data_IF_637323619235
#
_entry.id   IF_637323619235
#
_cell.length_a   1.000
_cell.length_b   1.000
_cell.length_c   1.000
_cell.angle_alpha   90.00
_cell.angle_beta   90.00
_cell.angle_gamma   90.00
#
_symmetry.space_group_name_H-M   'P 1'
#
loop_
_entity.id
_entity.type
_entity.pdbx_description
1 polymer ?
#
# COMPACT_ATOMS: atom_id res chain seq x y z
N UNK A 1 -4.26 4.32 19.06
CA UNK A 1 -2.46 3.16 18.23
C UNK A 1 -1.69 3.42 18.93
N UNK A 2 -0.92 2.84 19.45
CA UNK A 2 0.42 2.88 20.32
C UNK A 2 1.11 3.62 19.33
N UNK A 3 2.26 5.27 20.22
CA UNK A 3 2.88 5.85 19.02
C UNK A 3 4.15 5.25 18.56
N UNK A 4 4.51 3.71 18.82
CA UNK A 4 5.48 2.79 18.26
C UNK A 4 4.78 2.31 17.35
N UNK A 5 4.28 1.70 17.19
CA UNK A 5 3.48 0.83 15.99
C UNK A 5 2.96 2.36 14.78
N UNK A 6 3.12 3.77 15.42
CA UNK A 6 2.46 4.42 14.22
C UNK A 6 4.07 4.67 13.31
N UNK A 7 4.83 5.13 14.62
CA UNK A 7 6.44 5.28 13.95
C UNK A 7 6.82 4.39 13.08
N UNK A 8 6.36 3.25 13.15
CA UNK A 8 6.83 2.05 12.87
C UNK A 8 6.10 1.69 11.39
N UNK A 9 5.15 1.86 11.16
CA UNK A 9 3.88 1.91 10.30
C UNK A 9 4.83 3.27 9.04
N UNK A 10 5.15 4.36 9.70
CA UNK A 10 5.35 5.46 8.74
C UNK A 10 6.89 5.22 7.96
N UNK A 11 7.86 4.75 9.25
CA UNK A 11 9.40 3.94 8.54
C UNK A 11 9.19 3.39 7.12
N UNK A 12 8.11 2.06 7.48
CA UNK A 12 8.45 1.00 6.71
C UNK A 12 7.49 1.90 5.29
N UNK A 13 6.62 2.65 5.36
CA UNK A 13 5.83 3.36 3.98
C UNK A 13 6.67 4.27 3.19
N UNK A 14 7.27 5.16 3.98
CA UNK A 14 8.11 5.92 3.68
C UNK A 14 9.20 5.26 2.91
N UNK A 15 9.84 4.68 3.36
CA UNK A 15 11.15 3.45 3.13
C UNK A 15 10.09 3.08 1.64
N UNK A 16 9.18 2.01 1.83
CA UNK A 16 8.63 1.73 0.33
C UNK A 16 8.31 2.73 -0.88
N UNK A 17 8.18 3.60 -0.04
CA UNK A 17 7.70 4.94 -1.16
C UNK A 17 8.72 5.15 -2.15
N UNK A 18 10.15 5.16 -1.56
CA UNK A 18 11.19 6.04 -2.12
C UNK A 18 12.02 5.08 -2.61
N UNK A 19 11.62 3.70 -2.67
CA UNK A 19 12.00 2.34 -3.45
C UNK A 19 11.15 2.11 -4.82
N UNK A 20 9.70 2.37 -4.65
CA UNK A 20 8.67 2.28 -5.59
C UNK A 20 8.98 3.68 -6.84
N UNK A 21 9.02 4.78 -5.64
CA UNK A 21 8.50 5.93 -7.11
C UNK A 21 9.60 6.67 -6.93
N UNK A 22 11.19 6.61 -6.14
CA UNK A 22 12.43 7.34 -6.29
C UNK A 22 12.04 9.20 -6.46
N UNK A 23 11.11 9.57 -5.58
CA UNK A 23 9.94 10.80 -5.53
C UNK A 23 10.44 11.00 -4.19
N UNK A 24 10.24 12.30 -4.03
CA UNK A 24 9.63 12.93 -2.73
C UNK A 24 8.87 12.49 -2.11
N UNK A 25 8.91 12.06 -0.83
CA UNK A 25 7.04 12.39 -0.17
C UNK A 25 6.35 13.20 -0.33
N UNK A 26 5.16 12.30 -0.55
CA UNK A 26 4.04 13.38 -0.59
C UNK A 26 3.42 14.61 0.32
N UNK A 27 2.59 15.72 -0.04
CA UNK A 27 2.26 16.30 1.09
C UNK A 27 1.04 15.56 1.90
N UNK A 28 1.22 14.97 2.87
CA UNK A 28 0.34 14.95 4.11
C UNK A 28 -0.72 16.47 4.35
N UNK A 29 -2.51 15.94 4.54
CA UNK A 29 -3.09 16.74 4.80
C UNK A 29 -3.21 17.12 5.99
N UNK A 30 -3.01 17.82 6.78
CA UNK A 30 -2.97 18.30 8.00
C UNK A 30 -3.72 17.27 8.70
N UNK A 31 -3.86 16.88 10.11
CA UNK A 31 -5.05 15.84 11.05
C UNK A 31 -3.78 14.91 11.53
N UNK A 32 -5.13 14.12 12.39
CA UNK A 32 -4.25 13.34 13.02
C UNK A 32 -3.46 12.37 12.79
N UNK A 33 -2.45 12.26 13.71
CA UNK A 33 -0.78 11.85 13.04
C UNK A 33 -1.47 9.95 12.39
N UNK A 34 -2.44 9.28 12.71
CA UNK A 34 -2.82 7.94 12.78
C UNK A 34 -3.46 7.82 11.29
N UNK A 35 -4.57 9.04 11.14
CA UNK A 35 -5.26 9.31 9.59
C UNK A 35 -4.26 9.93 8.48
N UNK A 36 -3.18 10.35 8.98
CA UNK A 36 -1.92 10.89 7.85
C UNK A 36 -1.38 9.76 7.94
N UNK A 37 -0.86 9.01 8.31
CA UNK A 37 -0.27 7.65 8.00
C UNK A 37 -0.74 6.58 7.22
N UNK A 38 -2.45 6.29 7.66
CA UNK A 38 -3.39 5.67 6.92
C UNK A 38 -3.78 6.15 5.40
N UNK A 39 -3.42 7.78 5.23
CA UNK A 39 -3.45 8.26 4.20
C UNK A 39 -2.63 8.33 3.15
N UNK A 40 -2.01 8.14 3.81
CA UNK A 40 -0.20 8.01 2.86
C UNK A 40 -0.30 6.38 2.99
N UNK A 41 -0.58 5.35 3.30
CA UNK A 41 -0.39 4.14 3.17
C UNK A 41 -1.46 3.96 2.23
N UNK A 42 -2.42 4.33 2.03
CA UNK A 42 -3.76 4.57 1.01
C UNK A 42 -3.03 4.88 -0.71
N UNK A 43 -2.20 6.23 -0.29
CA UNK A 43 -1.57 6.58 -1.25
C UNK A 43 -0.54 5.70 -2.23
N UNK A 44 0.50 5.49 -0.88
CA UNK A 44 1.34 4.29 -1.33
C UNK A 44 0.99 3.13 -2.24
N UNK A 45 -0.09 2.13 -1.72
CA UNK A 45 -0.51 1.58 -2.40
C UNK A 45 -1.47 1.65 -3.57
N UNK A 46 -2.10 2.79 -3.90
CA UNK A 46 -2.83 3.12 -5.15
C UNK A 46 -1.54 3.48 -5.86
N UNK A 47 -0.52 3.86 -5.82
CA UNK A 47 0.90 4.49 -6.76
C UNK A 47 1.42 3.15 -7.24
N UNK A 48 1.52 2.09 -6.36
CA UNK A 48 1.95 1.14 -6.88
C UNK A 48 1.22 0.01 -7.48
N UNK A 49 -0.18 0.46 -7.61
CA UNK A 49 -0.74 -0.40 -8.44
C UNK A 49 -0.73 0.33 -9.83
N UNK A 50 -1.08 1.80 -9.56
CA UNK A 50 -0.78 2.47 -10.85
C UNK A 50 0.53 2.15 -11.77
N UNK A 51 1.62 1.90 -10.99
CA UNK A 51 2.87 1.63 -11.92
C UNK A 51 2.63 -0.21 -12.10
N UNK A 52 1.63 -1.10 -11.84
CA UNK A 52 1.73 -2.38 -12.27
C UNK A 52 1.63 -2.50 -13.22
N UNK A 53 2.28 -3.45 -14.20
CA UNK A 53 2.31 -4.18 -15.38
C UNK A 53 2.27 -5.71 -15.22
N UNK A 54 1.79 -5.84 -16.45
CA UNK A 54 1.24 -7.46 -16.03
C UNK A 54 2.87 -8.29 -15.76
N UNK A 55 4.11 -7.80 -16.16
CA UNK A 55 5.17 -8.38 -15.95
C UNK A 55 5.99 -8.08 -14.30
N UNK A 56 5.29 -6.88 -13.25
CA UNK A 56 5.35 -6.64 -12.40
C UNK A 56 4.37 -6.91 -11.42
N UNK A 57 3.33 -7.26 -11.78
CA UNK A 57 2.47 -7.09 -11.17
C UNK A 57 2.16 -8.07 -9.99
N UNK A 58 2.92 -9.60 -10.15
CA UNK A 58 2.93 -10.54 -8.92
C UNK A 58 3.92 -9.42 -7.65
N UNK A 59 4.93 -9.07 -8.45
CA UNK A 59 6.14 -8.23 -6.91
C UNK A 59 5.04 -7.10 -6.31
N UNK A 60 4.54 -6.31 -6.73
CA UNK A 60 3.73 -5.63 -6.72
C UNK A 60 3.19 -6.26 -5.68
N UNK A 61 1.94 -6.76 -5.98
CA UNK A 61 1.09 -6.98 -5.02
C UNK A 61 1.66 -7.93 -3.79
N UNK A 62 3.14 -8.97 -4.16
CA UNK A 62 3.67 -9.76 -3.01
C UNK A 62 4.14 -8.33 -1.42
N UNK A 63 4.90 -7.14 -2.22
CA UNK A 63 5.12 -6.09 -1.56
C UNK A 63 4.14 -5.46 -0.52
N UNK A 64 2.72 -5.29 -1.46
CA UNK A 64 1.61 -4.80 -0.73
C UNK A 64 1.05 -5.54 -0.22
N UNK A 65 1.14 -6.73 -0.09
CA UNK A 65 0.90 -8.12 1.24
C UNK A 65 1.94 -7.48 2.41
N UNK A 66 2.70 -7.94 2.26
CA UNK A 66 4.11 -7.83 2.88
C UNK A 66 3.50 -6.87 4.00
N UNK A 67 3.24 -5.27 3.34
CA UNK A 67 2.56 -4.19 4.35
C UNK A 67 1.49 -4.79 5.35
N UNK A 68 0.80 -5.47 4.38
CA UNK A 68 -0.78 -5.27 5.42
C UNK A 68 -0.77 -7.07 5.64
N UNK A 69 0.22 -7.77 5.63
CA UNK A 69 -0.23 -9.29 6.28
C UNK A 69 -0.68 -9.49 7.37
N UNK A 70 -0.01 -8.48 8.60
CA UNK A 70 0.03 -9.28 9.84
C UNK A 70 -1.19 -7.88 10.10
N UNK A 71 -1.87 -6.94 9.44
CA UNK A 71 -3.15 -6.41 9.92
C UNK A 71 -4.19 -6.69 10.17
N UNK A 72 -5.41 -6.57 10.58
CA UNK A 72 -6.88 -7.06 10.40
C UNK A 72 -7.72 -6.88 9.29
N UNK A 73 -8.50 -7.59 9.23
CA UNK A 73 -9.10 -7.54 7.94
C UNK A 73 -9.65 -5.92 7.72
N UNK A 74 -10.80 -5.55 9.11
CA UNK A 74 -11.06 -4.56 9.30
C UNK A 74 -9.92 -3.04 8.86
N UNK A 75 -8.83 -3.23 8.41
CA UNK A 75 -7.75 -1.71 8.47
C UNK A 75 -8.44 -1.71 6.76
N UNK A 76 -8.81 -0.36 6.44
CA UNK A 76 -8.23 0.37 4.95
C UNK A 76 -7.49 0.01 4.10
N UNK A 77 -6.40 -0.21 4.50
CA UNK A 77 -5.35 0.00 3.69
C UNK A 77 -5.58 -2.04 3.26
N UNK A 78 -5.65 -2.36 4.54
CA UNK A 78 -5.65 -3.90 3.92
C UNK A 78 -6.63 -3.97 3.12
N UNK A 79 -8.23 -4.03 3.10
CA UNK A 79 -9.27 -3.79 1.94
C UNK A 79 -8.42 -3.27 0.78
N UNK A 80 -8.31 -2.29 0.96
CA UNK A 80 -7.60 -1.83 -0.45
C UNK A 80 -6.64 -2.55 -1.18
N UNK A 81 -5.80 -3.37 -0.56
CA UNK A 81 -4.61 -4.17 -1.75
C UNK A 81 -5.30 -5.41 -1.29
N UNK A 82 -5.79 -6.02 -0.86
CA UNK A 82 -7.35 -7.04 -1.49
C UNK A 82 -7.74 -6.54 -2.48
N UNK A 83 -8.94 -5.85 -2.80
CA UNK A 83 -9.46 -5.24 -3.79
C UNK A 83 -8.59 -5.52 -5.09
N UNK A 84 -7.29 -4.72 -5.17
CA UNK A 84 -5.82 -4.62 -5.79
C UNK A 84 -5.94 -6.24 -6.58
N UNK A 85 -5.45 -7.09 -5.49
CA UNK A 85 -5.39 -7.80 -5.76
C UNK A 85 -6.59 -9.31 -6.10
N UNK A 86 -7.44 -8.95 -6.01
CA UNK A 86 -8.67 -9.69 -6.74
C UNK A 86 -9.06 -8.87 -8.23
N UNK A 87 -8.63 -7.49 -8.29
CA UNK A 87 -8.41 -7.20 -9.49
C UNK A 87 -7.63 -7.86 -10.15
N UNK A 88 -6.31 -7.91 -9.80
CA UNK A 88 -5.38 -8.92 -10.88
C UNK A 88 -5.31 -10.26 -11.32
N UNK A 89 -6.43 -11.01 -10.30
CA UNK A 89 -6.77 -12.52 -10.52
C UNK A 89 -7.94 -12.20 -10.94
N UNK A 90 -8.58 -11.09 -11.34
CA UNK A 90 -10.10 -10.77 -12.48
C UNK A 90 -8.96 -11.33 -14.03
N UNK A 91 -8.10 -9.77 -14.36
CA UNK A 91 -7.69 -10.22 -15.44
C UNK A 91 -6.81 -11.26 -15.97
N UNK A 92 -6.32 -11.94 -14.96
CA UNK A 92 -5.50 -13.11 -15.17
C UNK A 92 -6.52 -14.57 -15.68
N UNK A 93 -7.74 -14.54 -15.07
CA UNK A 93 -8.86 -15.15 -15.79
C UNK A 93 -9.46 -15.02 -16.86
N UNK A 94 -9.67 -13.68 -17.19
CA UNK A 94 -10.38 -14.10 -18.45
C UNK A 94 -9.10 -13.96 -19.91
N UNK A 95 -8.32 -14.02 -19.89
CA UNK A 95 -6.86 -14.49 -20.81
C UNK A 95 -6.87 -16.14 -20.94
N UNK A 96 -7.28 -16.69 -20.31
CA UNK A 96 -7.21 -18.02 -20.68
C UNK A 96 -8.73 -18.15 -21.78
#
# INVERSE_FOLDING_TARGET
>A
MDPVTLRNRLLVATGMWREVTGSPLPRLPAGRPEKQVEAFELLLVDKLWEGATPENAREIADRTWDLVHDRRDSDPVRKRVVECHEALARMSRLGD
#
